data_IF_364058518431
#
_entry.id   IF_364058518431
#
_cell.length_a   1.000
_cell.length_b   1.000
_cell.length_c   1.000
_cell.angle_alpha   90.00
_cell.angle_beta   90.00
_cell.angle_gamma   90.00
#
_symmetry.space_group_name_H-M   'P 1'
#
loop_
_entity.id
_entity.type
_entity.pdbx_description
1 polymer ?
#
# COMPACT_ATOMS: atom_id res chain seq x y z
N UNK A 1 17.83 -44.54 -26.75
CA UNK A 1 16.78 -43.91 -25.72
C UNK A 1 16.99 -43.13 -24.84
N UNK A 2 18.15 -42.96 -24.35
CA UNK A 2 18.30 -41.75 -23.34
C UNK A 2 18.51 -40.29 -23.62
N UNK A 3 18.70 -40.14 -25.25
CA UNK A 3 18.90 -38.79 -25.59
C UNK A 3 18.00 -38.13 -25.73
N UNK A 4 16.23 -38.77 -25.92
CA UNK A 4 15.25 -38.00 -26.38
C UNK A 4 14.34 -37.80 -25.16
N UNK A 5 14.89 -37.95 -23.69
CA UNK A 5 14.67 -37.54 -22.49
C UNK A 5 14.74 -36.39 -21.96
N UNK A 6 16.34 -36.34 -22.45
CA UNK A 6 17.60 -34.94 -22.12
C UNK A 6 17.15 -34.23 -23.00
N UNK A 7 16.59 -33.77 -24.38
CA UNK A 7 16.01 -32.90 -25.25
C UNK A 7 14.95 -32.46 -25.13
N UNK A 8 13.69 -33.67 -24.21
CA UNK A 8 12.76 -32.90 -23.82
C UNK A 8 12.71 -31.86 -22.52
N UNK A 9 13.65 -32.54 -21.32
CA UNK A 9 13.77 -31.64 -20.37
C UNK A 9 13.92 -30.31 -20.65
N UNK A 10 15.25 -30.25 -21.74
CA UNK A 10 15.67 -28.96 -21.78
C UNK A 10 14.99 -27.83 -22.18
N UNK A 11 14.34 -28.90 -24.03
CA UNK A 11 13.41 -27.96 -24.36
C UNK A 11 11.87 -27.70 -23.44
N UNK A 12 11.32 -28.22 -22.17
CA UNK A 12 10.47 -27.87 -21.63
C UNK A 12 11.33 -26.68 -20.22
N UNK A 13 12.52 -26.69 -19.91
CA UNK A 13 13.20 -26.01 -19.37
C UNK A 13 13.06 -24.01 -19.95
N UNK A 14 13.52 -24.29 -21.30
CA UNK A 14 13.35 -23.41 -22.39
C UNK A 14 12.48 -22.65 -22.68
N UNK A 15 11.12 -23.54 -22.71
CA UNK A 15 9.43 -22.85 -22.85
C UNK A 15 9.28 -22.33 -21.54
N UNK A 16 9.36 -22.98 -20.53
CA UNK A 16 9.09 -22.48 -19.77
C UNK A 16 9.93 -21.23 -18.70
N UNK A 17 11.43 -21.15 -18.58
CA UNK A 17 12.02 -19.64 -18.73
C UNK A 17 11.39 -19.03 -19.75
N UNK A 18 10.95 -19.20 -21.25
CA UNK A 18 10.29 -18.06 -22.43
C UNK A 18 9.01 -17.93 -21.92
N UNK A 19 8.37 -18.86 -21.40
CA UNK A 19 7.01 -18.10 -20.53
C UNK A 19 6.91 -17.69 -19.34
N UNK A 20 7.58 -17.70 -18.65
CA UNK A 20 8.42 -16.52 -17.83
C UNK A 20 8.81 -15.00 -18.11
N UNK A 21 9.67 -15.25 -19.11
CA UNK A 21 10.82 -13.88 -19.66
C UNK A 21 9.28 -13.50 -20.19
N UNK A 22 8.45 -14.38 -20.86
CA UNK A 22 7.11 -13.43 -21.78
C UNK A 22 6.36 -12.76 -21.14
N UNK A 23 5.51 -13.39 -19.57
CA UNK A 23 5.04 -13.44 -18.60
C UNK A 23 5.56 -11.68 -17.64
N UNK A 24 7.08 -11.59 -17.70
CA UNK A 24 7.41 -10.43 -17.02
C UNK A 24 7.41 -9.10 -18.00
N UNK A 25 7.88 -9.11 -19.07
CA UNK A 25 7.65 -8.07 -20.39
C UNK A 25 6.75 -7.63 -20.38
N UNK A 26 5.20 -8.26 -20.45
CA UNK A 26 3.88 -8.03 -20.21
C UNK A 26 3.92 -7.38 -18.87
N UNK A 27 4.17 -8.00 -18.15
CA UNK A 27 3.56 -7.22 -16.94
C UNK A 27 4.37 -5.81 -16.30
N UNK A 28 5.64 -5.31 -16.88
CA UNK A 28 6.23 -4.25 -16.98
C UNK A 28 6.02 -3.50 -18.08
N UNK A 29 5.58 -3.99 -19.14
CA UNK A 29 5.18 -2.91 -19.87
C UNK A 29 6.59 -3.17 -21.16
N UNK A 30 7.85 -3.23 -20.74
CA UNK A 30 9.29 -3.04 -21.41
C UNK A 30 9.95 -2.65 -20.03
N UNK A 31 11.32 -2.87 -20.72
CA UNK A 31 12.50 -2.28 -19.65
C UNK A 31 12.60 -1.22 -19.76
N UNK A 32 12.97 -0.10 -18.82
CA UNK A 32 13.48 1.24 -18.86
C UNK A 32 14.78 1.22 -18.96
N UNK A 33 15.28 2.17 -19.70
CA UNK A 33 16.88 2.48 -19.84
C UNK A 33 17.07 3.59 -18.85
N UNK A 34 18.22 3.36 -18.36
CA UNK A 34 18.77 4.20 -17.52
C UNK A 34 19.24 5.59 -18.26
N UNK A 35 19.66 5.57 -19.29
CA UNK A 35 20.06 6.22 -20.25
C UNK A 35 18.86 7.18 -21.13
N UNK A 36 17.45 6.66 -20.42
CA UNK A 36 16.13 7.24 -21.16
C UNK A 36 16.61 9.33 -20.79
N UNK A 37 16.09 9.47 -21.85
CA UNK A 37 15.47 11.60 -21.66
C UNK A 37 14.44 11.63 -20.28
N UNK A 38 13.53 10.83 -20.26
CA UNK A 38 12.79 10.79 -19.48
C UNK A 38 12.22 9.23 -18.49
N UNK A 39 13.14 8.94 -17.61
CA UNK A 39 12.66 7.76 -17.42
C UNK A 39 12.11 7.31 -16.03
N UNK A 40 11.84 8.57 -15.57
CA UNK A 40 10.54 8.84 -14.32
C UNK A 40 9.57 8.31 -15.42
N UNK A 41 9.20 9.28 -16.50
CA UNK A 41 8.15 8.83 -17.35
C UNK A 41 7.94 7.41 -17.79
N UNK A 42 8.94 6.46 -18.42
CA UNK A 42 9.41 5.09 -18.17
C UNK A 42 8.61 4.64 -17.29
N UNK A 43 9.14 4.90 -16.09
CA UNK A 43 8.78 4.47 -14.60
C UNK A 43 7.03 4.45 -14.50
N UNK A 44 6.73 5.78 -14.53
CA UNK A 44 5.38 5.75 -14.71
C UNK A 44 4.47 5.12 -14.66
N UNK A 45 4.71 4.67 -16.30
CA UNK A 45 4.21 3.81 -17.06
C UNK A 45 4.24 1.85 -16.66
N UNK A 46 5.07 1.44 -16.04
CA UNK A 46 5.65 0.28 -15.34
C UNK A 46 4.99 0.39 -14.53
N UNK A 47 4.84 1.14 -13.41
CA UNK A 47 4.73 0.97 -11.86
C UNK A 47 2.89 0.67 -12.25
N UNK A 48 2.55 1.54 -13.04
CA UNK A 48 0.80 1.58 -13.37
C UNK A 48 0.74 0.08 -13.92
N UNK A 49 0.99 -0.60 -14.75
CA UNK A 49 1.11 -1.97 -15.41
C UNK A 49 1.39 -2.97 -14.44
N UNK A 50 2.32 -2.58 -13.67
CA UNK A 50 2.09 -3.28 -12.05
C UNK A 50 0.95 -3.30 -11.48
N UNK A 51 0.64 -2.22 -11.43
CA UNK A 51 -0.65 -2.14 -10.26
C UNK A 51 -1.62 -2.78 -11.06
N UNK A 52 -2.19 -2.54 -12.09
CA UNK A 52 -3.11 -3.12 -12.91
C UNK A 52 -3.07 -4.89 -12.93
N UNK A 53 -1.78 -5.16 -12.87
CA UNK A 53 -1.32 -6.63 -12.66
C UNK A 53 -1.75 -7.03 -11.22
N UNK A 54 -1.64 -6.65 -10.21
CA UNK A 54 -2.05 -6.88 -8.96
C UNK A 54 -3.09 -6.78 -8.82
N UNK A 55 -3.93 -5.99 -9.35
CA UNK A 55 -5.44 -5.46 -8.74
C UNK A 55 -6.31 -7.34 -9.89
N UNK A 56 -5.78 -7.75 -10.38
CA UNK A 56 -5.94 -9.13 -10.90
C UNK A 56 -5.82 -10.57 -10.25
N UNK A 57 -4.74 -9.93 -9.34
CA UNK A 57 -4.07 -11.04 -8.62
C UNK A 57 -2.31 -11.33 -9.33
N UNK A 58 -1.49 -11.62 -8.28
CA UNK A 58 -0.13 -11.95 -8.91
C UNK A 58 0.59 -12.99 -7.72
N UNK A 59 -0.41 -14.36 -8.14
CA UNK A 59 0.18 -15.73 -7.34
C UNK A 59 1.83 -15.95 -7.52
N UNK A 60 3.00 -15.57 -8.21
CA UNK A 60 3.84 -14.95 -8.39
C UNK A 60 4.45 -14.36 -7.48
N UNK A 61 3.54 -13.63 -6.69
CA UNK A 61 4.07 -12.52 -5.83
C UNK A 61 3.35 -12.92 -4.68
N UNK A 62 2.65 -14.17 -4.23
CA UNK A 62 1.91 -14.22 -3.30
C UNK A 62 0.41 -13.29 -3.07
N UNK A 63 0.39 -12.62 -4.34
CA UNK A 63 -1.02 -11.41 -3.92
C UNK A 63 -2.14 -12.29 -4.63
N UNK A 64 -3.25 -12.67 -4.31
CA UNK A 64 -4.59 -13.06 -4.52
C UNK A 64 -5.17 -12.03 -4.67
N UNK A 65 -6.30 -12.57 -6.15
CA UNK A 65 -6.79 -11.04 -6.16
C UNK A 65 -8.07 -10.80 -5.12
N UNK A 66 -8.40 -9.91 -4.88
CA UNK A 66 -9.24 -9.34 -3.67
C UNK A 66 -9.65 -7.79 -4.04
N UNK A 67 -11.06 -7.57 -3.88
CA UNK A 67 -11.95 -6.33 -3.98
C UNK A 67 -11.45 -5.36 -2.60
N UNK A 68 -11.08 -6.33 -1.91
CA UNK A 68 -10.70 -5.18 -0.32
C UNK A 68 -9.29 -5.67 0.11
N UNK A 69 -8.90 -4.91 1.06
CA UNK A 69 -7.47 -5.23 1.91
C UNK A 69 -8.09 -5.20 3.49
N UNK A 70 -7.64 -6.36 3.80
CA UNK A 70 -8.22 -7.21 5.61
C UNK A 70 -6.66 -6.60 6.12
N UNK A 71 -6.39 -5.70 7.24
CA UNK A 71 -5.86 -5.40 8.02
C UNK A 71 -6.69 -5.65 9.72
N UNK A 72 -5.62 -6.73 10.27
CA UNK A 72 -6.52 -7.39 11.66
C UNK A 72 -6.49 -6.37 12.29
N UNK A 73 -5.79 -5.42 12.73
CA UNK A 73 -5.37 -4.47 13.70
C UNK A 73 -4.97 -2.96 13.65
N UNK A 74 -5.63 -2.12 14.15
CA UNK A 74 -5.16 -0.42 13.79
C UNK A 74 -4.81 -0.11 15.01
N UNK A 75 -3.86 0.61 15.96
CA UNK A 75 -4.41 1.34 17.08
C UNK A 75 -3.66 2.53 16.97
N UNK A 76 -4.77 4.00 17.53
CA UNK A 76 -4.58 4.89 17.26
C UNK A 76 -4.65 5.21 18.88
N UNK A 77 -3.47 6.63 19.41
CA UNK A 77 -3.37 6.91 20.74
C UNK A 77 -2.89 8.26 20.75
N UNK A 78 -4.13 9.35 21.14
CA UNK A 78 -3.88 10.71 21.25
C UNK A 78 -3.63 11.31 22.45
N UNK A 79 -3.17 12.34 22.63
CA UNK A 79 -2.85 12.92 23.83
C UNK A 79 -2.30 12.21 24.91
N UNK A 80 -1.74 12.34 26.29
CA UNK A 80 -0.72 11.88 26.97
C UNK A 80 -1.50 11.80 28.22
N UNK A 81 -1.18 10.90 28.88
CA UNK A 81 -1.59 10.37 30.56
C UNK A 81 -2.58 9.76 30.60
N UNK A 82 -3.58 10.00 32.09
CA UNK A 82 -4.42 8.85 32.24
C UNK A 82 -5.85 9.29 31.08
N UNK A 83 -5.91 10.41 30.18
CA UNK A 83 -7.05 10.68 29.85
C UNK A 83 -6.90 11.07 28.63
N UNK A 84 -5.48 10.27 28.27
CA UNK A 84 -5.42 10.38 26.53
C UNK A 84 -6.47 9.29 25.94
N UNK A 85 -7.08 9.85 25.03
CA UNK A 85 -7.87 8.86 23.85
C UNK A 85 -6.81 7.68 23.40
N UNK A 86 -7.31 7.05 23.20
CA UNK A 86 -7.28 5.57 22.50
C UNK A 86 -8.03 4.73 21.75
N UNK A 87 -7.84 4.34 20.40
CA UNK A 87 -8.63 3.53 19.69
C UNK A 87 -7.96 2.63 19.30
N UNK A 88 -8.56 1.21 19.02
CA UNK A 88 -8.22 0.23 18.51
C UNK A 88 -9.65 -0.24 17.48
N UNK A 89 -8.99 -0.54 16.37
CA UNK A 89 -9.97 -1.17 15.30
C UNK A 89 -9.59 -2.64 14.57
N UNK A 90 -10.50 -3.45 15.03
CA UNK A 90 -9.91 -4.65 14.59
C UNK A 90 -11.00 -4.79 13.21
N UNK A 91 -10.49 -6.11 12.40
CA UNK A 91 -10.67 -6.85 11.56
C UNK A 91 -11.23 -5.83 9.93
N UNK A 92 -10.57 -4.68 10.02
CA UNK A 92 -10.41 -3.71 9.11
C UNK A 92 -10.57 -3.84 7.58
N UNK A 93 -12.15 -3.67 7.25
CA UNK A 93 -11.75 -4.01 5.49
C UNK A 93 -12.04 -2.68 4.85
N UNK A 94 -11.08 -2.65 4.07
CA UNK A 94 -10.74 -1.48 3.22
C UNK A 94 -11.00 -1.63 1.72
N UNK A 95 -12.51 -1.10 1.08
CA UNK A 95 -12.70 -1.62 -0.55
C UNK A 95 -12.29 -0.33 -1.09
N UNK A 96 -12.00 -0.23 -2.36
CA UNK A 96 -11.75 0.93 -2.83
C UNK A 96 -9.90 0.69 -3.10
N UNK A 97 -9.33 0.52 -2.52
CA UNK A 97 -8.01 0.79 -2.49
C UNK A 97 -7.27 0.19 -3.90
N UNK A 98 -7.72 -0.79 -4.61
CA UNK A 98 -7.47 -1.36 -5.73
C UNK A 98 -7.77 -0.55 -6.96
N UNK A 99 -8.31 0.69 -6.79
CA UNK A 99 -8.36 1.72 -7.61
C UNK A 99 -7.75 2.89 -7.68
N UNK A 100 -6.67 2.21 -6.79
CA UNK A 100 -5.02 3.17 -7.06
C UNK A 100 -4.25 3.79 -8.42
N UNK A 101 -3.84 4.86 -8.29
CA UNK A 101 -3.49 5.06 -10.10
C UNK A 101 -2.10 5.50 -9.21
N UNK A 102 -0.79 5.64 -9.93
CA UNK A 102 -0.04 6.27 -9.51
C UNK A 102 0.24 7.73 -10.43
N UNK A 103 0.10 8.77 -10.09
CA UNK A 103 0.35 9.53 -10.69
C UNK A 103 1.28 10.48 -11.05
N UNK A 104 2.69 10.07 -10.42
CA UNK A 104 3.47 11.19 -10.81
C UNK A 104 4.96 10.39 -9.90
N UNK A 105 6.05 9.70 -10.91
CA UNK A 105 7.67 9.20 -10.14
C UNK A 105 8.72 9.99 -10.29
N UNK A 106 9.45 9.91 -9.24
CA UNK A 106 11.08 10.45 -9.53
C UNK A 106 11.94 9.39 -8.98
N UNK A 107 12.41 9.27 -9.43
CA UNK A 107 13.96 8.47 -9.50
C UNK A 107 15.22 9.11 -9.15
N UNK A 108 16.19 8.17 -8.20
CA UNK A 108 17.67 8.72 -8.77
C UNK A 108 18.21 7.01 -8.74
N UNK A 109 18.56 6.93 -9.50
CA UNK A 109 19.10 5.51 -10.07
C UNK A 109 19.95 5.21 -9.08
N UNK A 110 20.86 6.28 -9.32
CA UNK A 110 22.42 6.28 -8.49
C UNK A 110 22.29 6.06 -7.27
N UNK A 111 21.44 5.68 -6.55
CA UNK A 111 21.41 5.64 -5.07
C UNK A 111 20.03 4.76 -4.96
N UNK A 112 19.61 4.13 -5.91
CA UNK A 112 17.90 3.54 -5.76
C UNK A 112 17.10 4.14 -5.00
N UNK A 113 16.91 5.57 -5.01
CA UNK A 113 15.79 6.15 -4.62
C UNK A 113 14.63 6.69 -5.55
N UNK A 114 13.61 6.53 -5.11
CA UNK A 114 12.30 6.59 -5.34
C UNK A 114 11.22 7.22 -4.78
N UNK A 115 10.28 8.24 -5.51
CA UNK A 115 9.33 9.33 -5.08
C UNK A 115 7.77 8.83 -5.85
N UNK A 116 7.20 8.00 -5.10
CA UNK A 116 6.04 8.09 -6.19
C UNK A 116 4.69 8.30 -5.06
N UNK A 117 3.89 9.36 -6.05
CA UNK A 117 2.54 9.58 -5.47
C UNK A 117 1.87 9.07 -6.23
N UNK A 118 0.68 8.74 -5.32
CA UNK A 118 -0.54 7.86 -5.53
C UNK A 118 -1.84 8.61 -5.29
N UNK A 119 -3.01 8.25 -6.28
CA UNK A 119 -4.07 8.71 -6.20
C UNK A 119 -4.97 7.56 -5.65
N UNK A 120 -6.38 7.63 -5.27
CA UNK A 120 -7.25 6.95 -4.58
C UNK A 120 -8.52 7.45 -4.77
N UNK A 121 -9.18 7.49 -5.47
CA UNK A 121 -10.47 8.53 -5.71
C UNK A 121 -11.69 8.08 -4.58
N UNK A 122 -11.55 7.06 -3.85
CA UNK A 122 -12.31 6.36 -3.12
C UNK A 122 -12.40 5.54 -2.71
N UNK A 123 -12.17 5.46 -1.05
CA UNK A 123 -11.93 4.36 -0.73
C UNK A 123 -13.21 3.77 0.63
N UNK A 124 -13.87 3.07 1.16
CA UNK A 124 -14.66 2.68 2.27
C UNK A 124 -14.07 2.18 2.84
N UNK A 125 -14.37 1.66 4.27
CA UNK A 125 -13.97 1.03 5.78
C UNK A 125 -14.69 0.86 6.26
N UNK A 126 -14.91 -0.10 6.91
CA UNK A 126 -15.59 -0.93 8.31
C UNK A 126 -14.70 -1.81 9.10
N UNK A 127 -15.34 -1.54 10.12
CA UNK A 127 -14.30 -2.27 11.53
C UNK A 127 -14.76 -2.39 12.60
N UNK A 128 -14.37 -3.40 13.41
CA UNK A 128 -15.55 -3.21 14.79
C UNK A 128 -14.11 -2.38 15.80
N UNK A 129 -14.86 -1.45 16.81
CA UNK A 129 -13.48 -0.59 17.32
C UNK A 129 -13.93 -0.33 18.72
N UNK A 130 -12.70 -0.33 19.85
CA UNK A 130 -12.99 0.18 20.80
C UNK A 130 -12.28 1.47 21.53
N UNK A 131 -12.85 2.48 21.83
CA UNK A 131 -11.87 3.40 22.29
C UNK A 131 -11.84 4.13 24.06
N UNK A 132 -11.09 4.71 24.67
CA UNK A 132 -11.21 4.99 25.63
C UNK A 132 -10.11 6.14 25.57
N UNK A 133 -11.03 7.18 27.06
CA UNK A 133 -10.36 8.62 27.30
C UNK A 133 -11.38 9.86 26.68
N UNK A 134 -10.62 10.68 26.51
CA UNK A 134 -10.94 12.82 25.88
C UNK A 134 -10.66 12.38 24.61
N UNK A 135 -11.42 12.43 23.46
CA UNK A 135 -11.25 12.59 22.65
C UNK A 135 -12.06 14.15 22.38
N UNK A 136 -10.74 15.41 21.86
CA UNK A 136 -11.11 16.81 21.95
C UNK A 136 -12.31 17.07 22.34
N UNK A 137 -11.58 17.01 23.94
CA UNK A 137 -12.54 17.53 24.96
C UNK A 137 -13.92 16.41 25.06
N UNK A 138 -14.34 15.69 24.30
CA UNK A 138 -15.57 14.43 24.64
C UNK A 138 -15.22 13.40 25.40
N UNK A 139 -15.84 12.97 26.10
CA UNK A 139 -15.75 11.42 26.53
C UNK A 139 -16.00 10.55 25.59
N UNK A 140 -15.03 9.87 25.12
CA UNK A 140 -15.27 8.96 24.06
C UNK A 140 -15.21 7.22 24.37
N UNK A 141 -15.41 6.78 25.66
CA UNK A 141 -15.22 5.71 26.01
C UNK A 141 -16.42 4.56 25.36
N UNK A 142 -15.76 3.51 24.49
CA UNK A 142 -17.18 2.59 24.11
C UNK A 142 -16.64 1.48 23.44
N UNK A 143 -17.40 0.75 22.25
CA UNK A 143 -16.95 -0.08 21.32
C UNK A 143 -18.38 -0.04 20.59
N UNK A 144 -18.07 -0.87 19.17
CA UNK A 144 -19.42 -0.77 18.48
C UNK A 144 -18.30 -1.32 16.94
N UNK A 145 -19.57 -0.85 15.91
CA UNK A 145 -19.00 -0.85 14.12
C UNK A 145 -18.10 0.44 13.81
N UNK A 146 -17.98 0.31 13.46
CA UNK A 146 -17.15 1.55 12.41
C UNK A 146 -17.34 1.68 10.99
N UNK A 147 -17.67 2.70 10.81
CA UNK A 147 -17.45 2.91 9.37
C UNK A 147 -16.60 4.23 8.66
N UNK A 148 -16.17 4.21 7.74
CA UNK A 148 -15.46 5.48 6.84
C UNK A 148 -15.51 5.21 5.40
N UNK A 149 -15.74 6.56 4.93
CA UNK A 149 -15.56 7.25 3.65
C UNK A 149 -14.54 7.91 3.31
N UNK A 150 -13.75 8.01 2.95
CA UNK A 150 -12.64 8.70 2.19
C UNK A 150 -12.07 8.74 0.87
N UNK A 151 -12.61 10.30 0.35
CA UNK A 151 -12.52 10.87 -1.03
C UNK A 151 -11.24 11.39 -1.20
N UNK A 152 -10.95 11.59 -2.76
CA UNK A 152 -9.90 12.23 -3.35
C UNK A 152 -8.30 11.76 -2.05
N UNK A 153 -8.03 10.41 -2.04
CA UNK A 153 -6.87 10.34 -1.26
C UNK A 153 -5.33 10.25 -2.08
N UNK A 154 -4.88 11.21 -1.57
CA UNK A 154 -3.09 11.36 -2.23
C UNK A 154 -2.07 10.98 -0.71
N UNK A 155 -1.38 10.00 -1.46
CA UNK A 155 -0.14 9.59 -1.26
C UNK A 155 1.07 10.06 -1.79
N UNK A 156 2.06 10.20 -0.97
CA UNK A 156 3.78 10.59 -1.51
C UNK A 156 4.75 9.40 -0.73
N UNK A 157 4.88 8.08 -1.53
CA UNK A 157 5.93 7.07 -1.00
C UNK A 157 6.85 7.84 -1.45
N UNK A 158 8.08 7.70 -0.19
CA UNK A 158 9.52 7.65 -0.75
C UNK A 158 10.04 6.24 -0.23
N UNK A 159 11.09 5.94 -1.28
CA UNK A 159 11.38 4.74 -0.60
C UNK A 159 13.11 4.81 -1.07
N UNK A 160 14.02 3.83 -0.37
CA UNK A 160 15.04 3.82 -0.70
C UNK A 160 15.34 2.49 -0.94
N UNK A 161 15.97 1.53 -1.62
CA UNK A 161 17.29 0.32 -1.48
C UNK A 161 17.94 0.14 -1.37
N UNK A 162 18.46 -0.61 -1.02
CA UNK A 162 20.23 -1.38 -1.47
C UNK A 162 19.82 -2.42 -2.17
N UNK A 163 20.90 -2.67 -3.46
CA UNK A 163 21.20 -3.44 -4.51
C UNK A 163 21.95 -4.76 -3.93
N UNK A 164 21.87 -5.88 -3.97
CA UNK A 164 22.16 -7.09 -3.68
C UNK A 164 22.23 -8.00 -5.07
N UNK A 165 23.39 -8.80 -4.88
CA UNK A 165 23.28 -10.13 -6.31
C UNK A 165 22.71 -11.12 -5.49
N UNK A 166 22.01 -11.91 -6.41
CA UNK A 166 21.53 -13.04 -6.32
C UNK A 166 21.04 -13.87 -8.01
N UNK A 167 21.34 -14.71 -8.07
CA UNK A 167 21.84 -15.30 -9.54
C UNK A 167 22.19 -14.75 -10.44
N UNK A 168 23.20 -14.11 -10.47
CA UNK A 168 23.71 -12.94 -11.73
C UNK A 168 22.97 -11.72 -11.91
N UNK A 169 22.05 -11.61 -11.13
CA UNK A 169 20.54 -10.10 -11.21
C UNK A 169 20.98 -9.62 -10.02
N UNK A 170 20.76 -8.17 -10.28
CA UNK A 170 20.68 -7.01 -9.44
C UNK A 170 18.90 -7.13 -8.78
N UNK A 171 19.18 -7.00 -7.17
CA UNK A 171 18.05 -7.22 -6.26
C UNK A 171 18.15 -6.34 -5.60
N UNK A 172 16.75 -5.36 -5.38
CA UNK A 172 16.62 -4.57 -4.02
C UNK A 172 16.29 -4.99 -2.83
N UNK A 173 16.61 -4.61 -1.81
CA UNK A 173 15.75 -4.74 -0.20
C UNK A 173 16.10 -3.52 0.42
N UNK A 174 14.94 -3.26 0.57
CA UNK A 174 13.97 -2.12 1.51
C UNK A 174 15.29 -1.88 2.21
N UNK A 175 15.61 -0.23 2.39
CA UNK A 175 16.08 0.41 3.09
C UNK A 175 15.57 1.25 4.48
N UNK A 176 14.85 1.86 3.65
CA UNK A 176 13.96 3.07 3.81
C UNK A 176 12.70 2.97 3.17
N UNK A 177 11.05 3.68 3.71
CA UNK A 177 10.15 4.11 3.43
C UNK A 177 9.64 5.08 4.56
N UNK A 178 9.18 6.48 3.65
CA UNK A 178 8.61 7.75 4.16
C UNK A 178 7.08 7.58 3.37
N UNK A 179 6.15 7.83 4.60
CA UNK A 179 4.57 8.07 3.22
C UNK A 179 4.39 8.98 4.49
N UNK A 180 3.83 10.06 3.16
CA UNK A 180 2.75 11.15 3.66
C UNK A 180 1.52 10.82 2.95
N UNK A 181 0.17 11.14 3.31
CA UNK A 181 -0.56 10.94 2.52
C UNK A 181 -1.80 12.59 3.12
N UNK A 182 -2.95 12.68 2.26
CA UNK A 182 -4.17 13.84 2.73
C UNK A 182 -5.20 13.20 1.88
N UNK A 183 -6.19 13.86 2.62
CA UNK A 183 -7.42 13.25 2.32
C UNK A 183 -8.16 14.10 1.70
N UNK A 184 -9.23 14.61 0.74
CA UNK A 184 -10.01 15.74 0.65
C UNK A 184 -11.49 15.59 1.42
N UNK A 185 -11.89 14.33 1.30
CA UNK A 185 -13.01 14.83 2.19
C UNK A 185 -13.31 13.36 2.58
N UNK A 186 -13.75 13.28 3.95
CA UNK A 186 -14.13 12.77 4.87
C UNK A 186 -15.52 12.26 5.74
N UNK A 187 -15.97 11.45 5.31
CA UNK A 187 -17.10 10.75 6.39
C UNK A 187 -16.70 9.88 7.41
N UNK A 188 -17.09 9.93 8.65
CA UNK A 188 -17.37 8.46 9.40
C UNK A 188 -17.60 8.63 10.60
N UNK A 189 -18.35 7.38 10.87
CA UNK A 189 -19.17 7.22 11.87
C UNK A 189 -18.87 5.72 12.59
N UNK A 190 -19.61 6.01 13.83
CA UNK A 190 -19.85 4.76 14.44
C UNK A 190 -21.11 4.14 14.86
N UNK A 191 -21.16 2.75 14.83
CA UNK A 191 -22.77 2.19 15.26
C UNK A 191 -22.74 1.34 16.19
N UNK A 192 -23.40 0.74 16.67
CA UNK A 192 -23.84 -0.11 17.50
C UNK A 192 -23.41 0.31 18.75
N UNK A 193 -23.47 1.10 19.38
CA UNK A 193 -22.52 1.54 20.52
C UNK A 193 -22.86 0.64 21.80
N UNK A 194 -22.67 0.13 22.53
CA UNK A 194 -22.37 -0.70 23.42
C UNK A 194 -22.96 0.52 24.96
N UNK A 195 -23.93 0.01 25.54
CA UNK A 195 -24.92 0.71 26.49
C UNK A 195 -25.67 2.19 25.94
N UNK A 196 -25.34 2.78 24.66
CA UNK A 196 -25.62 3.67 24.48
C UNK A 196 -27.15 3.73 23.75
N UNK A 197 -27.78 5.11 23.46
CA UNK A 197 -29.53 5.39 22.97
C UNK A 197 -28.70 5.80 21.38
N UNK A 198 -29.59 6.09 20.64
CA UNK A 198 -28.88 6.77 19.20
C UNK A 198 -29.29 8.05 19.08
N UNK A 199 -29.52 9.01 20.30
CA UNK A 199 -29.12 10.03 20.87
C UNK A 199 -27.84 10.21 20.65
N UNK A 200 -27.48 9.32 21.62
CA UNK A 200 -25.95 9.74 21.42
C UNK A 200 -25.49 8.98 20.80
N UNK A 201 -25.90 8.54 19.91
CA UNK A 201 -24.93 7.79 18.53
C UNK A 201 -24.90 8.75 17.49
N UNK A 202 -25.93 9.54 17.57
CA UNK A 202 -26.32 10.76 16.47
C UNK A 202 -25.39 12.00 16.45
N UNK A 203 -25.01 12.47 18.14
CA UNK A 203 -24.32 13.30 18.17
C UNK A 203 -23.13 13.40 18.68
N UNK A 204 -22.56 12.21 18.75
CA UNK A 204 -20.87 11.49 18.41
C UNK A 204 -20.40 11.52 16.95
N UNK A 205 -21.64 11.37 16.18
CA UNK A 205 -20.95 10.98 14.71
C UNK A 205 -21.04 12.55 13.64
N UNK A 206 -22.49 13.25 14.16
CA UNK A 206 -21.85 14.84 13.66
C UNK A 206 -21.05 15.51 14.57
N UNK A 207 -20.30 14.73 16.00
CA UNK A 207 -19.17 15.58 16.21
C UNK A 207 -17.90 15.18 15.42
N UNK A 208 -17.74 13.76 15.64
CA UNK A 208 -17.02 12.73 14.52
C UNK A 208 -16.73 13.48 12.91
N UNK A 209 -17.99 13.78 12.21
CA UNK A 209 -18.15 14.47 11.45
C UNK A 209 -17.41 15.96 11.13
N UNK A 210 -18.12 17.04 11.98
CA UNK A 210 -17.95 18.34 11.92
C UNK A 210 -16.48 18.29 12.34
N UNK A 211 -15.64 17.60 12.88
CA UNK A 211 -14.16 17.67 13.37
C UNK A 211 -13.16 16.34 12.69
N UNK A 212 -13.74 16.04 10.99
CA UNK A 212 -13.30 14.71 10.59
C UNK A 212 -11.54 15.22 10.35
N UNK A 213 -11.49 16.55 9.68
CA UNK A 213 -10.23 17.07 9.14
C UNK A 213 -9.21 17.06 10.32
N UNK A 214 -9.89 17.84 11.49
CA UNK A 214 -9.00 18.06 12.71
C UNK A 214 -8.57 16.05 13.19
N UNK A 215 -9.25 15.62 13.55
CA UNK A 215 -8.84 14.32 13.89
C UNK A 215 -8.38 13.28 13.05
N UNK A 216 -8.36 13.62 11.59
CA UNK A 216 -7.17 12.93 10.91
C UNK A 216 -6.36 13.52 11.14
N UNK A 217 -5.69 15.27 11.15
CA UNK A 217 -4.42 15.53 11.44
C UNK A 217 -3.81 15.15 13.04
N UNK A 218 -4.65 14.81 13.80
CA UNK A 218 -4.01 14.51 15.29
C UNK A 218 -3.60 12.95 14.85
N UNK A 219 -4.48 12.07 14.41
CA UNK A 219 -4.49 10.44 14.00
C UNK A 219 -2.69 10.41 13.23
N UNK A 220 -2.53 11.49 12.33
CA UNK A 220 -1.98 11.04 10.85
C UNK A 220 -0.02 10.90 11.39
N UNK A 221 0.17 11.59 12.49
CA UNK A 221 1.34 10.70 13.04
C UNK A 221 1.85 9.44 12.93
N UNK A 222 0.28 8.71 13.61
CA UNK A 222 0.67 7.26 14.30
C UNK A 222 0.02 6.73 12.80
N UNK A 223 -0.76 6.69 12.03
CA UNK A 223 -1.52 6.42 10.32
C UNK A 223 -0.29 6.37 9.56
N UNK A 224 0.68 7.53 9.78
CA UNK A 224 2.02 7.23 9.06
C UNK A 224 2.52 6.06 9.60
N UNK A 225 2.80 5.98 10.61
CA UNK A 225 3.96 4.85 10.92
C UNK A 225 3.49 3.79 10.59
N UNK A 226 2.41 3.29 11.16
CA UNK A 226 1.62 2.17 11.06
C UNK A 226 1.56 1.54 9.46
N UNK A 227 1.15 2.65 8.60
CA UNK A 227 0.47 2.32 7.22
C UNK A 227 2.08 2.14 6.74
N UNK A 228 3.33 3.26 7.08
CA UNK A 228 4.58 2.74 6.52
C UNK A 228 4.94 1.84 6.96
N UNK A 229 5.17 0.70 8.02
CA UNK A 229 5.80 -0.63 8.18
C UNK A 229 4.57 -1.48 7.49
N UNK A 230 3.43 -1.59 7.69
CA UNK A 230 2.51 -2.20 6.61
C UNK A 230 3.18 -2.20 5.05
N UNK A 231 3.04 -0.82 4.55
CA UNK A 231 3.83 -0.51 2.78
C UNK A 231 5.36 -1.05 2.78
N UNK A 232 5.69 -1.06 3.99
CA UNK A 232 7.36 -1.72 3.91
C UNK A 232 7.57 -2.99 3.52
N UNK A 233 6.83 -4.15 4.33
CA UNK A 233 6.08 -5.37 4.31
C UNK A 233 5.99 -5.59 2.74
N UNK A 234 4.87 -5.12 2.12
CA UNK A 234 4.32 -5.47 0.96
C UNK A 234 5.25 -5.10 -0.03
N UNK A 235 6.67 -3.74 0.15
CA UNK A 235 7.11 -3.47 -0.69
C UNK A 235 8.40 -4.57 -0.76
N UNK A 236 9.00 -5.02 0.13
CA UNK A 236 9.92 -5.51 0.14
C UNK A 236 10.01 -7.17 -0.07
N UNK A 237 8.33 -7.39 0.14
CA UNK A 237 7.98 -8.82 -0.67
C UNK A 237 8.34 -8.68 -2.61
N UNK A 238 7.78 -6.94 -3.14
CA UNK A 238 7.71 -7.18 -3.81
C UNK A 238 9.43 -6.78 -4.64
N UNK A 239 10.32 -6.28 -3.81
CA UNK A 239 11.76 -5.85 -4.43
C UNK A 239 12.43 -6.89 -4.32
N UNK A 240 12.23 -7.96 -3.42
CA UNK A 240 12.69 -9.77 -3.42
C UNK A 240 12.70 -10.60 -4.57
N UNK A 241 11.69 -10.86 -5.11
CA UNK A 241 11.16 -11.28 -6.20
C UNK A 241 11.37 -10.59 -7.37
N UNK A 242 11.05 -9.33 -8.08
CA UNK A 242 11.23 -8.83 -8.90
C UNK A 242 13.21 -8.47 -9.46
N UNK A 243 13.61 -8.82 -10.17
CA UNK A 243 15.28 -7.72 -10.37
C UNK A 243 14.67 -6.94 -10.57
N UNK A 244 15.89 -5.92 -9.98
CA UNK A 244 16.27 -4.27 -10.37
C UNK A 244 16.26 -4.57 -12.26
N UNK A 245 17.30 -5.24 -12.45
CA UNK A 245 17.76 -5.35 -13.63
C UNK A 245 16.61 -5.57 -14.86
N UNK A 246 15.01 -5.83 -14.24
CA UNK A 246 14.47 -6.72 -15.35
C UNK A 246 13.63 -5.13 -15.68
N UNK A 247 13.03 -4.14 -14.42
CA UNK A 247 12.38 -2.84 -14.47
C UNK A 247 13.66 -1.85 -15.17
N UNK A 248 14.71 -1.79 -14.85
CA UNK A 248 16.09 -0.76 -15.10
C UNK A 248 16.76 -1.31 -15.94
N UNK A 249 17.29 -1.34 -17.81
CA UNK A 249 18.14 -1.97 -18.11
C UNK A 249 19.25 -0.55 -18.39
N UNK A 250 20.78 -1.44 -17.97
CA UNK A 250 21.76 -0.14 -17.57
C UNK A 250 23.22 -0.88 -18.99
N UNK A 251 22.55 -0.16 -20.09
CA UNK A 251 23.53 -0.01 -21.32
C UNK A 251 25.17 -0.09 -21.22
N UNK A 252 25.78 0.27 -19.91
CA UNK A 252 26.73 0.22 -19.85
C UNK A 252 27.35 -0.99 -18.84
N UNK A 253 26.71 -2.18 -18.69
CA UNK A 253 26.75 -3.41 -18.02
C UNK A 253 27.21 -4.67 -18.82
#
# INVERSE_FOLDING_TARGET
KLNALFVSSCVYYLLVLNIFIFIFIDVFGGHCSKQDEDVDACLLKSFNNLIDHLKTGAPELDIEQSDSILIDELSIALGGGPDGYKATFKDINASGVNDVTITNVRSDLDTYQFQVTLAIPHISTTARYRSSGILLLVRASGGGDYWGEYDNVKAKVYFRGEPYERKGKTYLKLKQLKLDFSVKDIKMGVENLQNSNSVLQAALNLFINTNAQELLKEMKPQLKKDLAEKMSRFLDRILERIPYDDLIEDDNK
#
